data_IF_713718405436
#
_entry.id   IF_713718405436
#
_cell.length_a   1.000
_cell.length_b   1.000
_cell.length_c   1.000
_cell.angle_alpha   90.00
_cell.angle_beta   90.00
_cell.angle_gamma   90.00
#
_symmetry.space_group_name_H-M   'P 1'
#
loop_
_entity.id
_entity.type
_entity.pdbx_description
1 polymer ?
#
# COMPACT_ATOMS: atom_id res chain seq x y z
N UNK A 1 -14.36 -3.30 16.08
CA UNK A 1 -13.68 -5.01 15.36
C UNK A 1 -12.34 -5.13 15.66
N UNK A 2 -11.80 -5.17 16.63
CA UNK A 2 -10.59 -5.82 17.36
C UNK A 2 -9.26 -5.23 16.67
N UNK A 3 -9.61 -4.11 16.07
CA UNK A 3 -8.40 -3.27 15.39
C UNK A 3 -7.42 -3.45 16.65
N UNK A 4 -6.48 -3.63 17.02
CA UNK A 4 -5.14 -2.95 17.69
C UNK A 4 -4.74 -1.11 18.09
N UNK A 5 -5.24 -0.32 19.20
CA UNK A 5 -5.49 0.57 19.13
C UNK A 5 -3.69 1.28 19.23
N UNK A 6 -3.72 2.31 18.54
CA UNK A 6 -2.50 2.88 18.02
C UNK A 6 -2.16 2.78 17.00
N UNK A 7 -2.54 2.09 15.78
CA UNK A 7 -2.53 1.86 14.57
C UNK A 7 -4.09 2.31 13.39
N UNK A 8 -3.67 3.14 12.40
CA UNK A 8 -4.34 3.78 11.61
C UNK A 8 -4.86 5.01 11.25
N UNK A 9 -5.61 5.15 10.89
CA UNK A 9 -5.94 6.88 10.59
C UNK A 9 -6.17 7.45 11.81
N UNK A 10 -5.63 8.95 11.60
CA UNK A 10 -5.57 10.25 12.45
C UNK A 10 -5.76 11.46 12.29
N UNK A 11 -6.98 11.73 12.52
CA UNK A 11 -7.22 12.85 12.01
C UNK A 11 -7.64 13.12 10.68
N UNK A 12 -6.83 13.73 9.91
CA UNK A 12 -6.36 13.96 7.99
C UNK A 12 -5.31 12.67 8.26
N UNK A 13 -4.66 12.70 8.76
CA UNK A 13 -3.28 12.10 8.43
C UNK A 13 -3.29 10.38 7.99
N UNK A 14 -3.11 10.27 7.36
CA UNK A 14 -3.78 9.14 6.28
C UNK A 14 -2.86 7.62 6.41
N UNK A 15 -2.58 7.71 7.58
CA UNK A 15 -2.11 6.41 8.25
C UNK A 15 -3.03 5.26 8.58
N UNK A 16 -2.92 3.82 8.35
CA UNK A 16 -3.57 3.22 8.27
C UNK A 16 -3.13 1.43 8.23
N UNK A 17 -3.54 0.74 7.60
CA UNK A 17 -2.95 -0.82 8.01
C UNK A 17 -3.72 -1.73 8.96
N UNK A 18 -4.68 -1.13 9.47
CA UNK A 18 -5.17 -1.70 10.82
C UNK A 18 -6.03 -3.44 10.13
N UNK A 19 -6.38 -3.08 9.25
CA UNK A 19 -6.51 -4.60 8.60
C UNK A 19 -5.52 -5.46 8.19
N UNK A 20 -4.24 -5.02 7.50
CA UNK A 20 -3.27 -6.11 7.66
C UNK A 20 -2.58 -6.41 8.85
N UNK A 21 -2.79 -5.56 9.77
CA UNK A 21 -2.31 -6.36 11.02
C UNK A 21 -3.23 -7.16 11.43
N UNK A 22 -4.57 -7.00 11.72
CA UNK A 22 -5.40 -8.02 11.90
C UNK A 22 -5.50 -9.34 11.10
N UNK A 23 -5.39 -8.98 9.61
CA UNK A 23 -5.17 -10.23 9.00
C UNK A 23 -4.04 -11.01 9.48
N UNK A 24 -2.73 -10.63 9.70
CA UNK A 24 -1.64 -11.01 10.06
C UNK A 24 -1.68 -11.85 11.11
N UNK A 25 -2.27 -10.86 12.25
CA UNK A 25 -2.65 -11.33 13.72
C UNK A 25 -3.90 -12.46 13.66
N UNK A 26 -5.05 -12.67 12.72
CA UNK A 26 -5.09 -13.71 12.71
C UNK A 26 -5.23 -15.00 12.16
N UNK A 27 -3.73 -15.10 10.86
CA UNK A 27 -3.40 -16.05 10.87
C UNK A 27 -2.36 -16.48 11.42
N UNK A 28 -1.54 -15.90 11.98
CA UNK A 28 -0.98 -16.37 13.09
C UNK A 28 -1.40 -17.08 14.44
N UNK A 29 -2.73 -16.21 15.24
CA UNK A 29 -3.52 -17.33 15.83
C UNK A 29 -4.26 -18.45 15.07
N UNK A 30 -4.56 -18.82 14.36
CA UNK A 30 -5.64 -19.26 13.37
C UNK A 30 -4.47 -20.10 12.56
N UNK A 31 -3.42 -20.79 12.53
CA UNK A 31 -2.52 -20.96 11.16
C UNK A 31 -3.37 -22.02 9.84
N UNK A 32 -4.59 -22.76 10.32
CA UNK A 32 -5.46 -23.30 9.95
C UNK A 32 -6.36 -22.42 8.58
N UNK A 33 -6.86 -21.81 9.50
CA UNK A 33 -7.97 -20.68 8.59
C UNK A 33 -7.32 -19.83 7.56
N UNK A 34 -8.28 -18.90 6.51
CA UNK A 34 -7.91 -19.36 5.37
C UNK A 34 -8.99 -17.45 5.02
N UNK A 35 -8.84 -16.83 4.53
CA UNK A 35 -9.21 -16.09 3.98
C UNK A 35 -10.12 -16.05 2.81
N UNK A 36 -11.30 -16.28 2.22
CA UNK A 36 -11.75 -15.92 1.10
C UNK A 36 -12.08 -14.69 0.63
N UNK A 37 -12.02 -14.33 -0.44
CA UNK A 37 -12.16 -13.13 -1.44
C UNK A 37 -13.57 -13.52 -2.20
N UNK A 38 -14.48 -12.95 -2.27
CA UNK A 38 -15.99 -13.43 -2.56
C UNK A 38 -16.27 -12.12 -4.02
N UNK A 39 -15.73 -12.83 -4.85
CA UNK A 39 -15.47 -11.70 -6.24
C UNK A 39 -16.59 -11.06 -6.85
N UNK A 40 -18.74 -11.46 -6.31
CA UNK A 40 -19.64 -11.21 -6.11
C UNK A 40 -19.78 -9.94 -5.09
N UNK A 41 -19.17 -9.97 -4.36
CA UNK A 41 -19.61 -9.18 -3.31
C UNK A 41 -19.43 -7.48 -4.09
N UNK A 42 -20.34 -6.62 -4.19
CA UNK A 42 -20.18 -5.30 -4.86
C UNK A 42 -20.15 -4.39 -3.58
N UNK A 43 -19.03 -3.40 -3.82
CA UNK A 43 -18.97 -1.92 -3.02
C UNK A 43 -18.74 -1.19 -3.10
N UNK A 44 -19.39 -0.45 -2.81
CA UNK A 44 -19.03 1.01 -3.09
C UNK A 44 -19.30 2.08 -2.34
N UNK A 45 -18.39 2.81 -2.92
CA UNK A 45 -16.95 3.86 -2.13
C UNK A 45 -16.83 5.17 -3.10
N UNK A 46 -17.17 6.06 -2.43
CA UNK A 46 -17.36 7.47 -3.15
C UNK A 46 -15.71 8.02 -2.74
N UNK A 47 -15.07 8.32 -3.66
CA UNK A 47 -13.53 8.89 -3.51
C UNK A 47 -13.56 10.70 -3.64
N UNK A 48 -13.64 11.15 -2.64
CA UNK A 48 -13.27 12.21 -2.53
C UNK A 48 -12.40 13.20 -3.89
N UNK A 49 -12.59 14.11 -4.61
CA UNK A 49 -11.07 14.71 -5.29
C UNK A 49 -9.88 15.51 -4.84
N UNK A 50 -10.51 15.58 -3.50
CA UNK A 50 -9.02 15.86 -2.73
C UNK A 50 -8.04 14.66 -2.65
N UNK A 51 -8.76 13.58 -2.79
CA UNK A 51 -7.86 11.93 -2.95
C UNK A 51 -7.21 11.54 -4.36
N UNK A 52 -7.29 12.35 -5.64
CA UNK A 52 -7.00 12.16 -6.78
C UNK A 52 -5.78 13.17 -6.96
N UNK A 53 -5.11 13.72 -6.07
CA UNK A 53 -4.42 14.88 -6.75
C UNK A 53 -3.21 14.64 -6.25
N UNK A 54 -1.85 14.72 -6.82
CA UNK A 54 -0.74 14.68 -6.26
C UNK A 54 -0.26 14.58 -5.01
N UNK A 55 -0.46 15.66 -4.19
CA UNK A 55 0.07 16.28 -2.61
C UNK A 55 -0.43 14.88 -2.30
N UNK A 56 -1.75 14.38 -2.42
CA UNK A 56 -2.45 13.45 -1.19
C UNK A 56 -1.62 12.24 -1.87
N UNK A 57 -1.15 11.60 -2.72
CA UNK A 57 -1.01 10.52 -3.53
C UNK A 57 0.35 10.72 -2.46
N UNK A 58 1.64 11.29 -2.57
CA UNK A 58 2.25 12.00 -1.87
C UNK A 58 2.64 11.72 -0.32
N UNK A 59 1.45 12.17 0.33
CA UNK A 59 1.02 12.51 1.68
C UNK A 59 0.93 11.10 2.14
N UNK A 60 0.04 10.36 1.48
CA UNK A 60 -0.66 8.55 1.43
C UNK A 60 0.64 7.79 1.39
N UNK A 61 1.71 7.49 0.25
CA UNK A 61 2.49 7.03 0.36
C UNK A 61 3.53 7.04 1.86
N UNK A 62 3.73 8.18 1.61
CA UNK A 62 4.80 8.60 2.94
C UNK A 62 4.48 7.94 4.21
N UNK A 63 3.01 8.45 4.62
CA UNK A 63 2.05 7.38 5.80
C UNK A 63 2.08 6.03 5.81
N UNK A 64 1.98 5.62 4.55
CA UNK A 64 1.93 4.46 4.43
C UNK A 64 3.70 3.49 4.56
N UNK A 65 4.52 4.14 4.39
CA UNK A 65 5.71 3.83 4.95
C UNK A 65 5.71 3.84 5.85
N UNK A 66 4.92 4.72 7.00
CA UNK A 66 5.56 4.73 8.52
C UNK A 66 4.37 3.83 8.57
N UNK A 67 3.02 3.59 8.36
CA UNK A 67 2.19 2.33 9.15
C UNK A 67 3.07 1.04 8.59
N UNK A 68 4.05 0.79 7.49
CA UNK A 68 4.23 -0.66 7.25
C UNK A 68 5.62 -0.89 8.36
N UNK A 69 6.15 0.51 9.05
CA UNK A 69 7.65 0.20 9.98
C UNK A 69 6.89 -0.34 11.30
N UNK A 70 5.75 0.34 11.54
CA UNK A 70 5.14 0.14 12.70
C UNK A 70 4.61 -1.04 13.10
N UNK A 71 3.41 -1.32 11.85
CA UNK A 71 2.99 -3.49 11.78
C UNK A 71 4.41 -4.00 11.73
N UNK A 72 5.36 -4.03 10.83
CA UNK A 72 6.14 -4.63 11.09
C UNK A 72 7.33 -5.13 12.72
N UNK A 73 6.68 -3.98 13.80
CA UNK A 73 7.56 -4.07 14.79
C UNK A 73 6.20 -5.18 16.10
N UNK A 74 4.99 -4.87 15.48
CA UNK A 74 3.81 -5.67 16.05
C UNK A 74 3.99 -6.96 15.85
N UNK A 75 3.69 -7.52 14.15
CA UNK A 75 3.52 -8.57 13.82
C UNK A 75 4.93 -9.62 13.15
N UNK A 76 5.75 -8.97 13.23
CA UNK A 76 7.38 -9.43 12.67
C UNK A 76 7.90 -9.06 11.29
N UNK A 77 9.05 -8.17 10.79
CA UNK A 77 9.22 -7.82 10.08
C UNK A 77 8.97 -9.24 8.84
N UNK A 78 9.32 -10.42 8.82
CA UNK A 78 8.86 -11.40 7.93
C UNK A 78 7.74 -11.20 7.38
N UNK A 79 6.05 -11.29 8.52
CA UNK A 79 5.39 -11.97 8.22
C UNK A 79 4.68 -10.17 7.29
N UNK A 80 4.89 -9.01 7.71
CA UNK A 80 4.76 -7.76 7.86
C UNK A 80 5.34 -7.12 6.12
N UNK A 81 6.17 -7.89 5.61
CA UNK A 81 6.95 -7.49 4.17
C UNK A 81 6.65 -8.69 3.39
N UNK A 82 6.06 -9.63 3.59
CA UNK A 82 6.02 -10.86 3.03
C UNK A 82 5.28 -10.37 1.49
N UNK A 83 4.09 -9.83 1.66
CA UNK A 83 3.41 -9.96 0.57
C UNK A 83 3.93 -8.05 -0.38
N UNK A 84 4.82 -7.46 0.43
CA UNK A 84 5.14 -6.09 -0.35
C UNK A 84 6.60 -6.27 -0.31
N UNK A 85 7.24 -7.18 -0.56
CA UNK A 85 8.62 -7.71 -1.27
C UNK A 85 7.88 -8.34 -2.67
N UNK A 86 7.48 -8.85 -2.83
CA UNK A 86 6.29 -9.66 -3.98
C UNK A 86 6.16 -8.11 -5.02
N UNK A 87 5.42 -7.60 -4.17
CA UNK A 87 4.74 -6.28 -5.02
C UNK A 87 5.99 -5.03 -5.54
N UNK A 88 7.43 -5.04 -4.51
CA UNK A 88 8.30 -4.02 -5.02
C UNK A 88 8.87 -4.31 -6.12
N UNK A 89 8.92 -6.10 -5.96
CA UNK A 89 10.11 -6.66 -6.95
C UNK A 89 9.57 -7.46 -8.32
N UNK A 90 8.34 -6.96 -8.20
CA UNK A 90 7.70 -7.61 -9.63
C UNK A 90 6.74 -6.40 -9.74
N UNK A 91 5.82 -6.19 -9.05
CA UNK A 91 4.80 -5.75 -9.52
C UNK A 91 4.94 -4.01 -9.58
N UNK A 92 5.73 -3.35 -9.28
CA UNK A 92 6.45 -2.13 -9.73
C UNK A 92 7.38 -2.23 -10.72
N UNK A 93 7.98 -3.08 -10.69
CA UNK A 93 9.30 -2.93 -11.80
C UNK A 93 7.97 -3.51 -13.48
N UNK A 94 7.36 -3.90 -12.99
CA UNK A 94 6.55 -4.78 -14.27
C UNK A 94 5.58 -3.39 -14.48
N UNK A 95 5.08 -2.06 -13.53
CA UNK A 95 3.76 -1.30 -13.96
C UNK A 95 4.99 -0.29 -14.61
N UNK A 96 6.61 -0.01 -14.44
CA UNK A 96 7.55 0.82 -14.66
C UNK A 96 7.64 0.29 -16.30
N UNK A 97 7.63 -0.85 -16.55
CA UNK A 97 8.02 -1.15 -17.98
C UNK A 97 7.23 -0.92 -18.78
N UNK A 98 5.96 -1.27 -18.57
CA UNK A 98 4.49 -1.42 -19.16
C UNK A 98 4.39 0.02 -19.19
N UNK A 99 4.61 1.31 -18.43
CA UNK A 99 4.48 2.95 -18.62
C UNK A 99 5.30 2.93 -19.94
N UNK A 100 6.34 2.84 -19.95
CA UNK A 100 7.52 3.01 -20.96
C UNK A 100 7.36 2.70 -22.36
N UNK A 101 6.80 1.15 -22.14
CA UNK A 101 6.33 0.88 -23.28
C UNK A 101 4.80 1.18 -24.22
N UNK A 102 3.93 1.88 -23.09
CA UNK A 102 3.11 2.72 -23.84
C UNK A 102 3.26 3.73 -24.04
N UNK A 103 4.89 4.91 -23.42
CA UNK A 103 5.09 5.89 -24.17
C UNK A 103 5.67 5.44 -25.22
N UNK A 104 6.40 4.71 -25.92
CA UNK A 104 6.98 4.37 -26.89
C UNK A 104 5.96 3.96 -28.17
N UNK A 105 4.48 3.33 -28.13
CA UNK A 105 3.35 3.64 -28.42
C UNK A 105 2.46 4.64 -28.61
N UNK A 106 3.09 5.51 -27.89
CA UNK A 106 2.82 7.49 -28.44
C UNK A 106 1.45 7.50 -27.50
N UNK A 107 1.48 6.87 -26.03
CA UNK A 107 0.53 7.23 -25.00
C UNK A 107 1.63 8.48 -24.09
N UNK A 108 2.47 9.73 -24.22
CA UNK A 108 2.77 10.13 -23.40
C UNK A 108 2.13 10.12 -21.66
N UNK A 109 1.42 9.52 -21.26
CA UNK A 109 0.44 9.29 -19.83
C UNK A 109 1.41 8.13 -19.74
N UNK A 110 2.19 7.24 -20.40
CA UNK A 110 2.67 6.57 -20.01
C UNK A 110 4.34 6.32 -19.24
N UNK A 111 4.75 7.76 -19.54
CA UNK A 111 6.15 8.58 -18.25
C UNK A 111 5.52 8.43 -17.73
N UNK A 112 4.37 9.57 -17.48
CA UNK A 112 3.85 9.89 -16.22
C UNK A 112 3.58 8.82 -15.13
N UNK A 113 2.90 7.95 -15.58
CA UNK A 113 2.43 6.53 -14.64
C UNK A 113 4.13 5.86 -14.08
N UNK A 114 4.86 5.79 -15.24
CA UNK A 114 6.00 5.14 -14.82
C UNK A 114 6.84 6.05 -14.00
N UNK A 115 7.13 7.40 -13.66
CA UNK A 115 7.25 8.51 -12.98
C UNK A 115 6.82 8.12 -11.56
N UNK A 116 5.36 8.14 -11.58
CA UNK A 116 4.00 8.22 -10.51
C UNK A 116 4.60 6.77 -9.66
N UNK A 117 4.51 5.12 -10.12
CA UNK A 117 5.37 4.79 -9.62
C UNK A 117 6.59 4.44 -9.22
N UNK A 118 7.57 5.13 -9.33
CA UNK A 118 9.28 5.14 -8.87
C UNK A 118 8.98 6.35 -7.56
N UNK A 119 8.27 7.23 -7.81
CA UNK A 119 8.28 8.45 -7.06
C UNK A 119 7.46 7.88 -5.84
N UNK A 120 6.51 7.20 -5.74
CA UNK A 120 5.79 6.76 -4.57
C UNK A 120 6.03 5.81 -4.07
N UNK A 121 7.22 4.85 -4.81
CA UNK A 121 8.08 3.37 -4.13
C UNK A 121 9.13 4.46 -3.31
N UNK A 122 9.71 5.67 -4.06
CA UNK A 122 10.97 6.28 -3.31
C UNK A 122 10.19 7.01 -1.55
N UNK A 123 9.12 7.43 -1.58
CA UNK A 123 8.39 8.24 -0.83
C UNK A 123 8.13 7.33 0.53
N UNK A 124 7.42 6.01 -0.10
CA UNK A 124 6.83 5.25 0.74
C UNK A 124 8.08 4.30 1.47
N UNK A 125 9.72 4.09 0.73
CA UNK A 125 10.28 3.71 1.63
C UNK A 125 11.13 4.82 2.65
N UNK A 126 11.16 6.14 2.38
CA UNK A 126 11.31 6.87 2.83
C UNK A 126 10.59 7.02 4.68
N UNK A 127 9.43 7.15 4.12
CA UNK A 127 8.46 6.81 5.45
C UNK A 127 8.90 5.96 6.38
N UNK A 128 8.90 4.55 5.40
CA UNK A 128 9.49 3.06 6.23
C UNK A 128 10.71 3.73 6.69
N UNK A 129 11.75 3.62 6.70
CA UNK A 129 12.93 4.13 7.47
C UNK A 129 12.39 5.02 8.46
N UNK A 130 11.62 5.79 8.28
CA UNK A 130 11.69 7.16 9.05
C UNK A 130 10.92 6.88 10.90
N UNK A 131 10.05 5.39 10.37
CA UNK A 131 8.74 5.76 11.36
C UNK A 131 9.35 4.21 12.29
#
# INVERSE_FOLDING_TARGET
GDFRNGIGRVGTIPLGCEETELCIRARQAIPNARFIYDPHTDIYHSVPLKRTGWAYFQSRCYAEGISKSVISKFVGQKDGLSAERSHAMKTLPLGVMTGLGDTLHGDLNGMKRAGAIVAGLMITTAGYIRG
#
